data_IF_701682264664
#
_entry.id   IF_701682264664
#
_cell.length_a   1.000
_cell.length_b   1.000
_cell.length_c   1.000
_cell.angle_alpha   90.00
_cell.angle_beta   90.00
_cell.angle_gamma   90.00
#
_symmetry.space_group_name_H-M   'P 1'
#
loop_
_entity.id
_entity.type
_entity.pdbx_description
1 polymer ?
#
# COMPACT_ATOMS: atom_id res chain seq x y z
N UNK A 1 3.75 12.45 0.61
CA UNK A 1 2.68 13.00 0.90
C UNK A 1 2.19 12.34 -0.43
N UNK A 2 2.71 12.05 -1.50
CA UNK A 2 2.15 11.65 -2.45
C UNK A 2 1.56 9.76 -2.46
N UNK A 3 2.88 9.45 -2.09
CA UNK A 3 2.99 7.90 -1.50
C UNK A 3 1.86 7.48 -0.45
N UNK A 4 1.54 8.33 0.39
CA UNK A 4 0.95 8.25 1.29
C UNK A 4 -0.51 8.38 0.60
N UNK A 5 -0.93 8.82 -0.36
CA UNK A 5 -2.27 9.19 -1.38
C UNK A 5 -2.49 7.17 -2.36
N UNK A 6 -1.68 7.18 -2.61
CA UNK A 6 -1.25 5.96 -3.47
C UNK A 6 -1.20 4.93 -2.11
N UNK A 7 -1.33 4.84 -1.04
CA UNK A 7 -1.00 3.43 -0.32
C UNK A 7 -2.41 3.74 0.63
N UNK A 8 -2.69 5.02 0.62
CA UNK A 8 -4.69 4.87 0.92
C UNK A 8 -5.36 4.68 0.20
N UNK A 9 -5.22 4.56 -0.78
CA UNK A 9 -6.35 4.35 -2.30
C UNK A 9 -6.38 3.07 -2.28
N UNK A 10 -5.17 2.32 -2.34
CA UNK A 10 -5.11 0.78 -2.48
C UNK A 10 -5.19 0.06 -1.92
N UNK A 11 -5.16 0.14 -0.36
CA UNK A 11 -5.09 -0.47 1.39
C UNK A 11 -6.85 0.19 2.06
N UNK A 12 -6.95 1.56 1.58
CA UNK A 12 -8.12 1.66 2.16
C UNK A 12 -7.25 2.18 3.43
N UNK A 13 -6.31 2.49 4.14
CA UNK A 13 -5.54 3.00 5.10
C UNK A 13 -5.04 3.75 5.10
N UNK A 14 -4.39 4.42 5.94
CA UNK A 14 -3.45 5.55 6.23
C UNK A 14 -1.91 4.79 6.33
N UNK A 15 -1.12 5.21 6.05
CA UNK A 15 0.33 4.38 6.77
C UNK A 15 0.16 4.02 8.27
N UNK A 16 -0.35 5.45 9.00
CA UNK A 16 0.07 4.76 10.31
C UNK A 16 -1.17 3.85 10.69
N UNK A 17 -2.30 3.89 10.50
CA UNK A 17 -3.26 2.87 10.64
C UNK A 17 -2.66 1.42 10.19
N UNK A 18 -2.19 1.22 8.85
CA UNK A 18 -1.44 0.28 8.43
C UNK A 18 -0.58 -0.31 9.54
N UNK A 19 0.33 0.78 9.69
CA UNK A 19 1.10 0.26 10.92
C UNK A 19 0.60 -0.41 12.26
N UNK A 20 -0.61 0.37 12.71
CA UNK A 20 -1.48 -0.10 13.32
C UNK A 20 -2.15 -1.50 14.01
N UNK A 21 -2.17 -1.61 12.34
CA UNK A 21 -3.08 -3.35 11.86
C UNK A 21 -1.87 -3.97 12.49
N UNK A 22 -0.68 -4.05 11.73
CA UNK A 22 0.16 -4.80 12.02
C UNK A 22 1.32 -4.79 13.71
N UNK A 23 0.68 -4.43 14.39
CA UNK A 23 1.29 -3.93 15.84
C UNK A 23 2.63 -3.22 16.15
N UNK A 24 2.82 -2.51 15.01
CA UNK A 24 4.14 -1.70 14.66
C UNK A 24 4.12 -0.38 15.55
N UNK A 25 5.45 -0.15 15.97
CA UNK A 25 5.59 1.09 16.73
C UNK A 25 6.66 1.50 15.84
N UNK A 26 7.88 1.67 15.74
CA UNK A 26 8.70 2.47 15.44
C UNK A 26 9.77 1.56 13.99
N UNK A 27 8.93 0.68 13.62
CA UNK A 27 9.59 -0.31 12.30
C UNK A 27 8.62 0.27 10.96
N UNK A 28 9.62 -0.05 10.13
CA UNK A 28 9.18 0.47 8.77
C UNK A 28 8.54 -0.24 7.94
N UNK A 29 7.10 -0.06 7.83
CA UNK A 29 5.90 -0.87 7.47
C UNK A 29 6.56 -2.10 6.29
N UNK A 30 7.18 -1.59 4.94
CA UNK A 30 7.45 -2.28 4.07
C UNK A 30 8.17 -3.38 4.56
N UNK A 31 8.77 -3.85 5.34
CA UNK A 31 9.34 -4.77 5.93
C UNK A 31 8.94 -5.82 6.76
N UNK A 32 7.33 -4.89 7.24
CA UNK A 32 6.43 -6.09 7.29
C UNK A 32 5.22 -6.26 6.48
N UNK A 33 4.93 -5.81 5.68
CA UNK A 33 4.03 -6.55 4.27
C UNK A 33 4.51 -7.51 3.76
N UNK A 34 3.18 -8.24 3.49
CA UNK A 34 3.12 -9.72 3.00
C UNK A 34 3.91 -9.33 1.70
N UNK A 35 3.89 -10.58 1.03
CA UNK A 35 4.31 -10.60 -0.34
C UNK A 35 3.03 -10.34 -1.40
N UNK A 36 1.76 -10.33 -1.39
CA UNK A 36 0.53 -9.68 -2.09
C UNK A 36 0.68 -7.98 -1.49
N UNK A 37 1.34 -7.71 -0.62
CA UNK A 37 1.54 -5.83 -0.10
C UNK A 37 2.16 -5.53 -0.37
N UNK A 38 3.15 -5.93 -1.04
CA UNK A 38 4.53 -5.63 -1.55
C UNK A 38 4.06 -5.32 -3.57
N UNK A 39 3.35 -6.31 -3.88
CA UNK A 39 3.08 -6.52 -5.27
C UNK A 39 2.10 -5.45 -5.53
N UNK A 40 1.01 -5.07 -4.53
CA UNK A 40 0.00 -4.54 -4.96
C UNK A 40 0.24 -2.99 -4.74
N UNK A 41 1.47 -2.95 -3.88
CA UNK A 41 2.06 -1.62 -3.57
C UNK A 41 2.65 -1.00 -4.97
N UNK A 42 3.47 -2.50 -5.52
CA UNK A 42 4.48 -1.92 -6.63
C UNK A 42 3.19 -1.58 -7.98
N UNK A 43 2.31 -2.45 -7.81
CA UNK A 43 1.42 -2.16 -8.96
C UNK A 43 0.63 -0.54 -9.10
N UNK A 44 0.18 0.06 -7.79
CA UNK A 44 0.09 1.19 -7.54
C UNK A 44 1.03 1.97 -7.98
N UNK A 45 2.20 1.89 -7.45
CA UNK A 45 3.18 3.08 -7.68
C UNK A 45 3.89 3.15 -9.49
N UNK A 46 3.55 1.56 -9.62
CA UNK A 46 3.59 1.48 -11.60
C UNK A 46 2.57 2.62 -12.18
N UNK A 47 1.55 2.00 -11.91
CA UNK A 47 0.23 2.97 -12.62
C UNK A 47 0.32 4.28 -12.22
N UNK A 48 0.48 4.26 -10.82
CA UNK A 48 0.53 6.04 -10.73
C UNK A 48 1.77 7.07 -11.76
N UNK A 49 2.91 6.40 -11.80
CA UNK A 49 4.08 6.20 -12.67
C UNK A 49 3.29 6.77 -14.23
N UNK A 50 3.42 5.64 -14.91
CA UNK A 50 2.88 5.62 -16.03
C UNK A 50 1.41 6.36 -16.15
N UNK A 51 0.65 7.29 -15.17
CA UNK A 51 -0.59 7.95 -15.54
C UNK A 51 0.34 9.09 -15.32
N UNK A 52 0.69 9.95 -14.52
CA UNK A 52 1.65 11.02 -14.59
C UNK A 52 2.42 10.89 -15.51
N UNK A 53 3.07 10.06 -16.12
CA UNK A 53 3.81 10.31 -17.49
C UNK A 53 2.62 10.36 -18.50
N UNK A 54 1.42 9.62 -18.83
CA UNK A 54 0.48 10.01 -20.00
C UNK A 54 -0.24 11.55 -19.70
N UNK A 55 -0.27 11.82 -18.21
CA UNK A 55 -1.39 13.36 -18.04
C UNK A 55 0.24 14.08 -18.16
N UNK A 56 1.06 13.92 -18.37
CA UNK A 56 2.60 15.30 -18.66
C UNK A 56 2.27 16.00 -16.93
N UNK A 57 2.17 15.15 -15.86
CA UNK A 57 1.73 15.73 -15.36
C UNK A 57 2.83 16.85 -13.93
N UNK A 58 2.43 17.98 -13.92
CA UNK A 58 3.49 18.45 -13.35
C UNK A 58 3.21 19.35 -11.41
N UNK A 59 3.89 19.03 -10.88
CA UNK A 59 3.94 19.69 -9.43
C UNK A 59 2.77 19.29 -8.67
N UNK A 60 2.82 19.36 -7.47
CA UNK A 60 1.98 18.60 -6.38
C UNK A 60 0.52 18.42 -6.57
N UNK A 61 -0.35 19.08 -7.40
CA UNK A 61 -1.33 18.49 -7.52
C UNK A 61 -1.95 17.71 -8.45
N UNK A 62 -0.93 17.87 -9.53
CA UNK A 62 -1.53 17.39 -10.87
C UNK A 62 -0.69 15.72 -10.14
N UNK A 63 0.13 15.28 -9.83
CA UNK A 63 0.91 14.49 -9.43
C UNK A 63 -0.38 13.33 -8.07
N UNK A 64 -0.59 14.60 -7.83
CA UNK A 64 -1.91 13.86 -6.48
C UNK A 64 -3.09 13.22 -7.39
N UNK A 65 -3.22 13.92 -8.24
CA UNK A 65 -4.45 13.35 -9.25
C UNK A 65 -4.36 11.61 -10.01
N UNK A 66 -3.23 11.87 -10.47
CA UNK A 66 -2.43 10.70 -10.99
C UNK A 66 -2.43 10.04 -9.85
N UNK A 67 -1.86 9.86 -8.36
CA UNK A 67 -1.74 9.10 -7.63
C UNK A 67 -3.39 8.39 -6.83
N UNK A 68 -4.52 9.03 -6.59
CA UNK A 68 -5.59 8.50 -6.84
C UNK A 68 -5.55 7.72 -8.14
N UNK A 69 -5.70 7.73 -9.02
CA UNK A 69 -5.87 7.18 -10.22
C UNK A 69 -5.24 5.61 -10.21
N UNK A 70 -3.91 6.11 -9.85
CA UNK A 70 -2.77 4.95 -10.08
C UNK A 70 -2.96 3.77 -8.63
N UNK A 71 -3.21 4.59 -7.32
CA UNK A 71 -3.81 3.94 -6.19
C UNK A 71 -5.56 3.14 -6.45
N UNK A 72 -5.96 3.57 -7.39
CA UNK A 72 -7.33 3.36 -7.47
C UNK A 72 -7.45 1.93 -8.54
N UNK A 73 -6.48 1.76 -9.24
CA UNK A 73 -6.04 1.02 -10.33
C UNK A 73 -5.89 -0.30 -9.18
N UNK A 74 -4.64 -0.06 -7.83
CA UNK A 74 -4.53 -1.64 -7.22
C UNK A 74 -5.53 -1.63 -6.29
N UNK A 75 -6.38 -0.77 -5.99
CA UNK A 75 -7.71 -1.38 -5.51
C UNK A 75 -8.66 -2.00 -5.75
N UNK A 76 -8.62 -1.80 -7.27
CA UNK A 76 -9.89 -2.40 -7.75
C UNK A 76 -9.53 -3.61 -8.28
N UNK A 77 -7.93 -3.99 -8.60
CA UNK A 77 -7.31 -5.45 -8.80
C UNK A 77 -7.45 -6.29 -7.09
N UNK A 78 -7.16 -5.50 -6.06
CA UNK A 78 -7.24 -5.88 -5.04
C UNK A 78 -8.26 -6.39 -4.58
N UNK A 79 -10.09 -5.86 -4.44
CA UNK A 79 -10.75 -6.10 -4.60
C UNK A 79 -11.55 -7.07 -5.77
N UNK A 80 -11.18 -7.59 -6.50
CA UNK A 80 -11.13 -8.61 -7.62
C UNK A 80 -10.57 -9.80 -6.50
N UNK A 81 -9.46 -9.79 -6.67
CA UNK A 81 -8.91 -10.79 -5.96
C UNK A 81 -9.64 -11.15 -4.86
N UNK A 82 -9.81 -10.36 -3.99
CA UNK A 82 -10.20 -10.89 -2.44
C UNK A 82 -11.61 -11.35 -2.61
N UNK A 83 -12.50 -10.55 -3.63
CA UNK A 83 -13.94 -11.33 -3.61
C UNK A 83 -13.75 -13.07 -4.80
N UNK A 84 -12.52 -13.17 -5.34
CA UNK A 84 -12.46 -14.76 -6.08
C UNK A 84 -11.34 -15.46 -4.74
N UNK A 85 -10.81 -15.03 -3.91
CA UNK A 85 -10.02 -16.06 -2.69
C UNK A 85 -10.98 -16.16 -1.41
N UNK A 86 -11.81 -15.14 -0.93
CA UNK A 86 -12.54 -14.96 0.35
C UNK A 86 -11.28 -14.50 0.92
N UNK A 87 -10.14 -14.21 0.98
CA UNK A 87 -9.03 -13.82 1.73
C UNK A 87 -8.81 -11.94 1.33
N UNK A 88 -8.49 -11.42 2.96
CA UNK A 88 -7.74 -10.03 2.45
C UNK A 88 -6.56 -9.73 2.30
N UNK A 89 -6.49 -9.03 1.37
CA UNK A 89 -4.87 -8.47 1.30
C UNK A 89 -4.27 -7.94 2.34
N UNK A 90 -5.20 -6.45 2.62
CA UNK A 90 -4.44 -5.84 3.77
C UNK A 90 -4.52 -6.76 5.32
N UNK A 91 -3.92 -7.00 5.93
CA UNK A 91 -3.61 -8.07 7.10
C UNK A 91 -2.89 -7.83 8.09
N UNK A 92 -3.63 -7.85 9.21
CA UNK A 92 -2.55 -7.74 10.63
C UNK A 92 -0.93 -8.86 10.38
N UNK A 93 -1.06 -9.48 9.68
CA UNK A 93 -0.11 -10.09 9.37
C UNK A 93 1.19 -10.24 9.02
N UNK A 94 2.27 -10.62 10.10
CA UNK A 94 3.42 -9.90 10.18
C UNK A 94 4.65 -10.45 9.35
N UNK A 95 5.06 -10.02 8.33
CA UNK A 95 6.39 -10.95 7.59
C UNK A 95 7.60 -11.07 8.74
N UNK A 96 8.24 -10.00 9.32
CA UNK A 96 8.62 -9.94 9.95
C UNK A 96 8.68 -10.87 10.95
N UNK A 97 8.76 -11.70 12.02
CA UNK A 97 8.51 -11.90 13.06
C UNK A 97 8.66 -11.03 14.67
N UNK A 98 8.21 -10.53 15.09
CA UNK A 98 8.78 -9.13 16.25
C UNK A 98 9.79 -10.12 17.14
N UNK A 99 11.60 -9.62 16.78
CA UNK A 99 12.54 -9.93 17.25
C UNK A 99 11.95 -10.94 18.91
N UNK A 100 12.52 -11.89 18.59
CA UNK A 100 12.47 -12.53 20.06
C UNK A 100 14.03 -12.66 20.84
N UNK A 101 13.99 -10.97 20.63
CA UNK A 101 15.29 -10.76 21.93
C UNK A 101 13.79 -9.40 22.93
N UNK A 102 13.32 -10.82 23.54
CA UNK A 102 13.30 -9.72 25.05
C UNK A 102 12.55 -11.18 25.33
N UNK A 103 13.57 -12.05 26.03
CA UNK A 103 13.34 -13.14 26.83
C UNK A 103 14.46 -12.92 28.15
N UNK A 104 13.96 -12.50 29.07
CA UNK A 104 14.62 -11.75 30.09
C UNK A 104 15.29 -10.84 30.32
#
# INVERSE_FOLDING_TARGET
MLTNIIHQEWTGLSVKKHKEVKGLKSQNLRDHMSEAELIFTALAELSTRQIAESDEAVGLVENAKASKKGGAIAKNARIALEDKTGKSLVTGENFLAPDKKRLK
#
